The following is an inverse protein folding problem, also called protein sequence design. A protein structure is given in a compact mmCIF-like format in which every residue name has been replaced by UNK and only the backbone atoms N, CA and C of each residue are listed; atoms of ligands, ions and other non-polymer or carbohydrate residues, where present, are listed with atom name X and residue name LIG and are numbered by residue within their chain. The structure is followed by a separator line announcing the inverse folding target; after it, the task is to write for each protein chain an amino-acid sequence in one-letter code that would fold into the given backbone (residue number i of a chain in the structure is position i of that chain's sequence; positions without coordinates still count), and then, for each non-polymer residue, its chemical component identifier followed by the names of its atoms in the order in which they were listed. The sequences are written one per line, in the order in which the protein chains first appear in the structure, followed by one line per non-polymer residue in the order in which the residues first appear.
data_IF_155112261081
#
_entry.id   IF_155112261081
#
_cell.length_a   1.000
_cell.length_b   1.000
_cell.length_c   1.000
_cell.angle_alpha   90.00
_cell.angle_beta   90.00
_cell.angle_gamma   90.00
#
_symmetry.space_group_name_H-M   'P 1'
#
loop_
_entity.id
_entity.type
_entity.pdbx_description
1 polymer ?
#
# COMPACT_ATOMS: atom_id res chain seq x y z
N UNK A 1 -33.56 7.10 -16.71
CA UNK A 1 -32.80 7.53 -15.09
C UNK A 1 -32.03 6.32 -14.73
N UNK A 2 -30.90 6.61 -13.85
CA UNK A 2 -29.48 5.53 -13.56
C UNK A 2 -30.45 4.68 -12.80
N UNK A 3 -30.75 2.97 -12.72
CA UNK A 3 -30.95 2.71 -11.66
C UNK A 3 -30.25 2.25 -10.49
N UNK A 4 -31.26 2.22 -9.61
CA UNK A 4 -30.77 1.95 -8.31
C UNK A 4 -29.84 0.66 -8.21
N UNK A 5 -29.95 -0.33 -8.82
CA UNK A 5 -28.94 -1.72 -9.05
C UNK A 5 -27.75 -1.27 -9.57
N UNK A 6 -27.61 0.02 -10.52
CA UNK A 6 -26.50 0.03 -10.94
C UNK A 6 -25.82 0.95 -9.75
N UNK A 7 -26.30 2.11 -9.11
CA UNK A 7 -26.04 2.66 -8.26
C UNK A 7 -25.42 2.14 -6.96
N UNK A 8 -25.94 0.68 -6.69
CA UNK A 8 -25.78 -0.21 -5.44
C UNK A 8 -24.39 -1.21 -5.70
N UNK A 9 -24.53 -1.43 -6.98
CA UNK A 9 -23.20 -2.25 -7.74
C UNK A 9 -21.87 -1.33 -7.80
N UNK A 10 -22.34 0.20 -7.80
CA UNK A 10 -20.94 1.05 -8.20
C UNK A 10 -20.37 1.60 -6.92
N UNK A 11 -21.25 1.46 -5.85
CA UNK A 11 -20.82 1.30 -4.32
C UNK A 11 -20.37 -0.07 -3.89
N UNK A 12 -20.91 -0.75 -3.90
CA UNK A 12 -20.17 -1.78 -3.64
C UNK A 12 -18.56 -2.40 -3.93
N UNK A 13 -18.80 -2.08 -5.33
CA UNK A 13 -17.02 -2.23 -6.26
C UNK A 13 -16.11 -0.96 -5.50
N UNK A 14 -16.35 0.19 -5.45
CA UNK A 14 -15.67 0.87 -4.84
C UNK A 14 -15.66 0.79 -3.23
N UNK A 15 -16.46 0.39 -2.41
CA UNK A 15 -16.34 -0.12 -1.07
C UNK A 15 -15.26 -1.11 -1.24
N UNK A 16 -14.94 -2.32 -1.66
CA UNK A 16 -14.31 -3.71 -2.07
C UNK A 16 -13.08 -3.41 -2.46
N UNK A 17 -12.47 -2.29 -3.33
CA UNK A 17 -11.52 -1.71 -3.66
C UNK A 17 -10.85 -0.95 -2.89
N UNK A 18 -11.53 -0.07 -2.21
CA UNK A 18 -10.71 0.84 -1.71
C UNK A 18 -10.21 -0.28 0.12
N UNK A 19 -10.95 -0.73 0.54
CA UNK A 19 -10.88 -1.91 1.70
C UNK A 19 -9.48 -2.52 0.87
N UNK A 20 -9.64 -2.99 0.03
CA UNK A 20 -8.48 -3.79 -0.36
C UNK A 20 -7.00 -3.23 -0.52
N UNK A 21 -7.02 -2.33 -1.15
CA UNK A 21 -6.49 -1.02 -0.98
C UNK A 21 -6.02 -1.17 -0.02
N UNK A 22 -6.59 -0.45 1.00
CA UNK A 22 -6.45 0.34 2.59
C UNK A 22 -5.70 -0.99 3.93
N UNK A 23 -5.55 -2.15 3.11
CA UNK A 23 -4.98 -3.21 3.61
C UNK A 23 -3.14 -3.36 3.55
N UNK A 24 -3.05 -2.45 2.62
CA UNK A 24 -1.52 -2.53 1.67
C UNK A 24 -0.84 -1.09 2.90
N UNK A 25 -1.54 -0.01 2.57
CA UNK A 25 -1.25 1.52 2.69
C UNK A 25 -0.65 1.65 3.92
N UNK A 26 -1.64 1.31 5.22
CA UNK A 26 -0.84 1.26 6.66
C UNK A 26 0.07 0.85 6.68
N UNK A 27 0.66 -0.62 5.73
CA UNK A 27 1.72 -1.12 6.51
C UNK A 27 2.76 -0.40 5.38
N UNK A 28 2.60 0.14 4.45
CA UNK A 28 3.42 0.92 3.75
C UNK A 28 4.15 2.01 4.38
N UNK A 29 3.36 3.01 4.74
CA UNK A 29 3.53 3.97 5.61
C UNK A 29 4.43 3.63 6.81
N UNK A 30 4.08 2.69 7.75
CA UNK A 30 4.65 2.43 8.94
C UNK A 30 6.37 1.61 8.68
N UNK A 31 6.00 0.69 7.37
CA UNK A 31 7.60 0.41 7.21
C UNK A 31 8.45 1.20 6.52
N UNK A 32 7.88 1.82 5.98
CA UNK A 32 9.16 3.46 5.32
C UNK A 32 9.75 3.80 6.51
N UNK A 33 8.97 4.04 7.55
CA UNK A 33 10.24 4.88 8.53
C UNK A 33 10.46 3.79 9.40
N UNK A 34 10.71 2.54 9.57
CA UNK A 34 11.15 1.72 10.15
C UNK A 34 12.18 1.13 9.50
N UNK A 35 12.37 1.09 8.01
CA UNK A 35 13.64 1.31 7.02
C UNK A 35 14.47 2.44 7.09
N UNK A 36 14.12 3.46 7.30
CA UNK A 36 14.77 4.99 7.22
C UNK A 36 15.58 4.87 9.08
N UNK A 37 14.94 4.00 9.83
CA UNK A 37 15.21 4.02 10.79
C UNK A 37 16.37 2.86 11.01
N UNK A 38 16.64 1.85 10.47
CA UNK A 38 16.79 0.62 10.70
C UNK A 38 17.91 1.49 9.81
N UNK A 39 17.99 1.70 8.61
CA UNK A 39 19.12 2.34 7.60
C UNK A 39 20.03 3.77 8.31
N UNK A 40 19.24 4.26 9.02
CA UNK A 40 20.01 5.38 9.81
C UNK A 40 20.81 4.66 10.97
N UNK A 41 20.13 4.05 11.66
CA UNK A 41 21.35 3.41 13.19
C UNK A 41 22.10 2.41 11.71
N UNK A 42 22.46 1.89 10.92
CA UNK A 42 23.26 1.44 10.20
C UNK A 42 24.37 2.28 9.79
N UNK A 43 24.08 3.31 9.06
CA UNK A 43 25.08 4.46 8.62
C UNK A 43 25.51 5.48 10.01
N UNK A 44 24.99 5.23 11.07
CA UNK A 44 25.99 5.96 12.11
C UNK A 44 26.30 4.92 12.96
N UNK A 45 26.21 3.88 13.19
CA UNK A 45 26.95 2.91 14.39
C UNK A 45 27.62 1.85 13.49
N UNK A 46 27.91 1.72 12.02
CA UNK A 46 28.39 0.77 11.42
C UNK A 46 28.01 -0.97 11.37
N UNK A 47 26.80 -1.02 12.04
CA UNK A 47 26.51 -2.70 12.92
C UNK A 47 25.80 -2.93 11.73
N UNK A 48 26.39 -4.34 11.06
CA UNK A 48 25.91 -5.51 9.92
C UNK A 48 24.53 -5.47 10.12
N UNK A 49 23.97 -5.93 11.40
CA UNK A 49 23.05 -6.35 11.73
C UNK A 49 21.60 -5.48 11.48
N UNK A 50 21.68 -4.09 11.34
CA UNK A 50 20.73 -3.11 10.76
C UNK A 50 20.41 -2.90 9.32
N UNK A 51 21.40 -3.33 8.50
CA UNK A 51 21.64 -3.61 7.25
C UNK A 51 20.86 -4.79 7.02
N UNK A 52 21.14 -5.90 7.42
CA UNK A 52 20.66 -7.03 6.93
C UNK A 52 19.28 -7.11 7.59
N UNK A 53 18.51 -6.32 8.47
CA UNK A 53 17.00 -6.11 8.80
C UNK A 53 16.51 -5.05 7.80
N UNK A 54 17.28 -3.72 7.22
CA UNK A 54 17.09 -3.11 6.59
C UNK A 54 16.78 -4.12 4.99
N UNK A 55 17.52 -4.86 4.67
CA UNK A 55 17.25 -5.44 3.47
C UNK A 55 16.36 -6.59 3.79
N UNK A 56 15.77 -7.56 4.69
CA UNK A 56 15.18 -8.33 4.88
C UNK A 56 13.66 -7.85 5.01
N UNK A 57 13.35 -6.57 5.45
CA UNK A 57 12.03 -6.12 5.90
C UNK A 57 11.81 -5.46 4.64
N UNK A 58 13.12 -4.94 3.69
CA UNK A 58 13.11 -3.87 2.65
C UNK A 58 12.05 -4.88 1.08
N UNK A 59 12.69 -5.92 1.63
CA UNK A 59 11.89 -7.17 0.41
C UNK A 59 10.72 -6.98 0.68
N UNK A 60 9.85 -7.54 1.53
CA UNK A 60 8.67 -7.66 2.17
C UNK A 60 7.86 -6.35 1.98
N UNK A 61 8.66 -5.11 2.14
CA UNK A 61 8.26 -3.89 1.60
C UNK A 61 7.53 -3.94 0.07
N UNK A 62 8.67 -4.01 -0.75
CA UNK A 62 8.62 -4.09 -2.39
C UNK A 62 7.24 -4.94 -2.49
N UNK A 63 7.05 -6.42 -2.15
CA UNK A 63 5.84 -6.94 -2.15
C UNK A 63 4.91 -6.21 -2.55
N UNK A 64 4.47 -5.55 -0.87
CA UNK A 64 3.33 -5.25 -0.02
C UNK A 64 3.35 -3.37 -1.17
N UNK A 65 4.02 -3.40 -1.14
CA UNK A 65 4.48 -1.91 -2.42
C UNK A 65 3.59 -1.74 -3.72
N UNK A 66 4.21 -3.42 -4.42
CA UNK A 66 3.51 -3.62 -5.71
C UNK A 66 2.25 -3.74 -5.13
N UNK A 67 1.55 -4.39 -4.60
CA UNK A 67 0.13 -4.68 -4.30
C UNK A 67 -0.62 -3.27 -4.24
N UNK A 68 -0.01 -2.69 -2.91
CA UNK A 68 -0.57 -1.36 -2.85
C UNK A 68 -0.71 -0.20 -3.87
N UNK A 69 0.27 -0.35 -4.94
CA UNK A 69 0.15 0.80 -6.35
C UNK A 69 -0.86 -0.21 -7.04
N UNK A 70 -0.85 -1.18 -7.16
CA UNK A 70 -1.77 -1.88 -8.62
C UNK A 70 -3.61 -1.59 -8.18
N UNK A 71 -3.70 -2.07 -6.57
CA UNK A 71 -4.60 -1.60 -6.12
C UNK A 71 -4.99 -0.29 -5.95
N UNK A 72 -4.07 0.90 -5.58
CA UNK A 72 -4.50 2.13 -6.05
C UNK A 72 -4.52 2.60 -7.34
N UNK A 73 -3.88 2.05 -8.33
CA UNK A 73 -4.06 2.65 -9.58
C UNK A 73 -5.77 2.35 -10.08
N UNK A 74 -6.03 1.18 -9.52
CA UNK A 74 -7.25 0.67 -10.23
C UNK A 74 -8.88 1.70 -9.23
N UNK A 75 -8.16 1.37 -8.06
CA UNK A 75 -9.48 3.01 -7.23
C UNK A 75 -9.24 4.31 -7.85
N UNK A 76 -7.79 4.57 -8.40
CA UNK A 76 -7.92 5.76 -9.59
C UNK A 76 -8.51 6.11 -10.07
N UNK A 77 -8.57 5.18 -11.34
CA UNK A 77 -9.60 5.26 -12.41
C UNK A 77 -11.15 4.46 -12.23
N UNK A 78 -11.22 4.38 -11.16
CA UNK A 78 -13.02 3.92 -10.70
C UNK A 78 -13.75 5.58 -10.64
N UNK A 79 -12.77 6.63 -10.37
CA UNK A 79 -13.22 7.53 -10.00
C UNK A 79 -13.52 8.33 -11.33
N UNK A 80 -13.29 7.67 -12.75
CA UNK A 80 -13.61 8.12 -14.04
C UNK A 80 -14.45 7.33 -14.71
N UNK A 81 -14.76 5.99 -14.58
CA UNK A 81 -15.19 5.07 -14.73
C UNK A 81 -16.72 4.83 -14.38
N UNK A 82 -16.72 5.00 -13.34
CA UNK A 82 -17.92 4.69 -12.20
C UNK A 82 -18.89 6.14 -11.27
N UNK A 83 -17.99 6.86 -11.11
CA UNK A 83 -18.23 7.82 -10.23
C UNK A 83 -17.98 9.37 -11.30
#
# INVERSE_FOLDING_TARGET
MVSEQLVDLSRLQFAATAMYHFLFVPLTIGMVWMLVIMESVYVMTGKTIYKDMTRFWGKLFGINFALGVTTGITLEFQFGTNW
#
